data_IF_333431926367
#
_entry.id   IF_333431926367
#
_cell.length_a   1.000
_cell.length_b   1.000
_cell.length_c   1.000
_cell.angle_alpha   90.00
_cell.angle_beta   90.00
_cell.angle_gamma   90.00
#
_symmetry.space_group_name_H-M   'P 1'
#
loop_
_entity.id
_entity.type
_entity.pdbx_description
1 polymer ?
#
# COMPACT_ATOMS: atom_id res chain seq x y z
N UNK A 1 -33.59 69.98 13.83
CA UNK A 1 -32.77 71.00 14.71
C UNK A 1 -32.38 69.63 15.95
N UNK A 2 -31.77 68.91 16.24
CA UNK A 2 -31.36 68.25 17.54
C UNK A 2 -30.06 67.95 17.55
N UNK A 3 -29.22 68.12 18.53
CA UNK A 3 -27.91 68.74 18.56
C UNK A 3 -26.96 67.22 19.57
N UNK A 4 -25.98 66.98 18.80
CA UNK A 4 -25.32 65.92 19.90
C UNK A 4 -24.63 66.12 20.63
N UNK A 5 -24.89 65.60 22.17
CA UNK A 5 -23.93 65.85 23.35
C UNK A 5 -23.43 64.75 23.06
N UNK A 6 -21.72 65.46 22.79
CA UNK A 6 -20.70 64.37 23.77
C UNK A 6 -20.63 64.69 25.39
N UNK A 7 -20.33 63.49 25.85
CA UNK A 7 -20.66 63.15 27.21
C UNK A 7 -18.23 62.61 27.79
N UNK A 8 -17.88 63.52 28.73
CA UNK A 8 -16.49 63.06 28.65
C UNK A 8 -16.28 62.55 30.13
N UNK A 9 -15.55 61.70 29.79
CA UNK A 9 -15.16 60.58 31.30
C UNK A 9 -15.16 61.58 32.18
N UNK A 10 -15.72 60.38 33.45
CA UNK A 10 -15.38 60.92 35.18
C UNK A 10 -14.10 59.43 35.46
N UNK A 11 -13.23 59.67 36.12
CA UNK A 11 -11.83 58.59 36.23
C UNK A 11 -12.38 58.79 37.70
N UNK A 12 -13.08 57.48 38.25
CA UNK A 12 -13.21 57.37 39.36
C UNK A 12 -12.18 56.06 40.20
N UNK A 13 -11.18 56.69 41.15
CA UNK A 13 -10.11 55.49 41.41
C UNK A 13 -10.57 54.30 42.54
N UNK A 14 -10.51 53.52 41.63
CA UNK A 14 -10.99 51.89 42.37
C UNK A 14 -9.31 51.65 43.60
N UNK A 15 -10.37 52.01 45.06
CA UNK A 15 -9.27 51.34 45.94
C UNK A 15 -9.21 50.20 45.65
N UNK A 16 -8.13 49.80 46.14
CA UNK A 16 -7.05 48.55 46.01
C UNK A 16 -7.21 48.10 47.61
N UNK A 17 -8.36 47.22 48.21
CA UNK A 17 -7.78 46.23 49.16
C UNK A 17 -6.58 45.21 48.66
N UNK A 18 -5.56 45.30 49.57
CA UNK A 18 -4.35 44.65 49.68
C UNK A 18 -5.18 43.31 49.78
N UNK A 19 -4.14 42.08 48.51
CA UNK A 19 -3.93 40.74 48.56
C UNK A 19 -4.44 39.89 49.61
N UNK A 20 -4.56 39.10 49.81
CA UNK A 20 -3.82 37.39 50.72
C UNK A 20 -3.51 37.17 49.49
N UNK A 21 -2.49 36.47 48.92
CA UNK A 21 -1.41 36.02 48.61
C UNK A 21 -2.91 34.82 48.43
N UNK A 22 -2.99 34.52 47.31
CA UNK A 22 -3.58 32.84 47.28
C UNK A 22 -2.57 31.90 47.07
N UNK A 23 -2.40 30.70 47.74
CA UNK A 23 -1.33 29.71 47.53
C UNK A 23 -1.85 29.31 46.67
N UNK A 24 -0.84 28.57 45.78
CA UNK A 24 -0.90 28.11 44.23
C UNK A 24 -1.53 26.71 44.58
N UNK A 25 -2.42 26.37 45.05
CA UNK A 25 -3.01 25.19 45.16
C UNK A 25 -4.21 24.77 44.03
N UNK A 26 -3.52 23.50 43.17
CA UNK A 26 -4.24 23.30 41.66
C UNK A 26 -5.44 22.78 42.78
N UNK A 27 -6.84 23.61 42.03
CA UNK A 27 -8.07 22.93 42.26
C UNK A 27 -7.91 21.13 42.26
N UNK A 28 -9.08 21.03 43.35
CA UNK A 28 -9.18 19.29 42.81
C UNK A 28 -9.85 18.89 41.61
N UNK A 29 -10.89 19.69 41.28
CA UNK A 29 -11.35 19.80 39.82
C UNK A 29 -10.49 19.77 38.17
N UNK A 30 -9.25 20.75 38.59
CA UNK A 30 -7.94 20.76 37.72
C UNK A 30 -7.62 20.03 37.56
N UNK A 31 -7.33 19.03 38.63
CA UNK A 31 -6.28 17.88 38.75
C UNK A 31 -7.38 16.56 38.18
N UNK A 32 -8.62 16.34 38.70
CA UNK A 32 -9.62 15.00 38.08
C UNK A 32 -9.65 15.30 36.70
N UNK A 33 -10.04 16.25 36.37
CA UNK A 33 -9.93 16.70 34.94
C UNK A 33 -8.61 16.57 33.65
N UNK A 34 -7.55 17.10 34.21
CA UNK A 34 -6.62 16.84 33.35
C UNK A 34 -6.10 15.25 33.32
N UNK A 35 -6.33 14.45 34.63
CA UNK A 35 -6.13 13.43 34.87
C UNK A 35 -6.74 12.05 34.08
N UNK A 36 -8.42 12.20 34.26
CA UNK A 36 -9.43 12.21 33.39
C UNK A 36 -9.84 12.07 31.73
N UNK A 37 -9.97 13.65 31.79
CA UNK A 37 -10.29 13.59 30.24
C UNK A 37 -11.60 14.32 30.15
N UNK A 38 -12.28 13.97 31.09
CA UNK A 38 -13.26 13.84 31.47
C UNK A 38 -14.06 15.67 31.15
N UNK A 39 -15.67 15.88 31.06
CA UNK A 39 -16.23 16.89 30.93
C UNK A 39 -15.96 17.56 32.13
N UNK A 40 -15.86 19.04 32.35
CA UNK A 40 -16.11 19.91 33.63
C UNK A 40 -17.06 19.69 34.37
N UNK A 41 -18.33 19.86 33.76
CA UNK A 41 -19.50 19.42 34.60
C UNK A 41 -19.61 17.68 34.92
N UNK A 42 -19.09 16.82 34.66
CA UNK A 42 -18.79 15.55 35.01
C UNK A 42 -18.10 15.44 36.62
N UNK A 43 -16.70 16.22 36.18
CA UNK A 43 -15.72 16.13 37.29
C UNK A 43 -16.21 16.92 38.31
N UNK A 44 -16.83 17.89 37.87
CA UNK A 44 -17.72 18.90 39.44
C UNK A 44 -18.50 17.89 40.03
N UNK A 45 -19.63 17.17 39.37
CA UNK A 45 -20.76 16.66 39.89
C UNK A 45 -20.06 15.24 40.69
N UNK A 46 -19.15 14.61 40.14
CA UNK A 46 -17.77 13.59 40.81
C UNK A 46 -17.50 13.61 42.25
N UNK A 47 -16.82 15.07 42.11
CA UNK A 47 -16.16 15.82 43.41
C UNK A 47 -17.14 16.33 44.78
N UNK A 48 -18.19 16.67 43.94
CA UNK A 48 -19.67 17.10 45.20
C UNK A 48 -20.08 15.77 45.86
N UNK A 49 -20.16 14.96 45.41
CA UNK A 49 -20.36 13.38 45.41
C UNK A 49 -19.61 12.81 46.54
N UNK A 50 -18.37 13.66 46.50
CA UNK A 50 -17.21 12.58 46.69
C UNK A 50 -16.34 13.71 47.95
N UNK A 51 -17.41 14.56 48.56
CA UNK A 51 -16.29 15.76 49.24
C UNK A 51 -15.21 15.88 48.73
N UNK A 52 -14.95 16.39 47.38
CA UNK A 52 -13.82 16.42 46.68
C UNK A 52 -12.46 15.19 47.18
N UNK A 53 -13.03 14.34 47.15
CA UNK A 53 -12.27 12.68 47.22
C UNK A 53 -11.71 12.47 45.84
N UNK A 54 -10.83 12.61 45.60
CA UNK A 54 -10.29 12.69 43.82
C UNK A 54 -10.47 10.46 43.24
N UNK A 55 -9.56 10.12 44.49
CA UNK A 55 -9.81 8.48 43.74
C UNK A 55 -11.28 8.07 43.95
N UNK A 56 -12.24 8.43 44.72
CA UNK A 56 -13.58 7.75 44.79
C UNK A 56 -14.20 8.80 43.38
N UNK A 57 -13.76 10.06 43.31
CA UNK A 57 -15.00 10.92 42.15
C UNK A 57 -14.31 9.96 40.92
N UNK A 58 -12.79 9.67 40.72
CA UNK A 58 -12.48 9.15 39.49
C UNK A 58 -13.09 8.17 39.02
N UNK A 59 -12.57 7.04 40.17
CA UNK A 59 -13.93 5.54 40.08
C UNK A 59 -15.31 5.58 39.79
N UNK A 60 -15.72 6.60 40.65
CA UNK A 60 -17.35 6.90 40.18
C UNK A 60 -17.15 6.91 38.57
N UNK A 61 -16.16 8.57 38.33
CA UNK A 61 -16.50 8.47 36.80
C UNK A 61 -16.54 7.96 35.71
N UNK A 62 -15.16 6.52 35.93
CA UNK A 62 -14.95 5.71 34.92
C UNK A 62 -16.00 4.84 34.95
N UNK A 63 -16.79 4.14 36.34
CA UNK A 63 -18.06 3.34 36.04
C UNK A 63 -18.93 4.13 35.62
N UNK A 64 -19.44 5.09 36.06
CA UNK A 64 -20.64 6.14 35.42
C UNK A 64 -20.36 6.43 33.30
N UNK A 65 -19.32 6.34 32.83
CA UNK A 65 -18.98 6.38 31.87
C UNK A 65 -19.08 5.38 31.01
N UNK A 66 -18.50 4.17 31.79
CA UNK A 66 -19.20 2.49 31.45
C UNK A 66 -20.71 2.98 31.15
N UNK A 67 -21.34 2.84 32.25
CA UNK A 67 -22.90 2.84 31.86
C UNK A 67 -23.92 3.77 31.28
N UNK A 68 -23.21 5.02 31.11
CA UNK A 68 -23.47 5.51 29.89
C UNK A 68 -23.24 5.29 28.36
N UNK A 69 -21.72 4.97 27.94
CA UNK A 69 -21.20 4.23 27.04
C UNK A 69 -22.65 3.25 26.72
N UNK A 70 -22.64 2.16 27.57
CA UNK A 70 -23.61 0.91 27.11
C UNK A 70 -24.97 1.26 26.57
N UNK A 71 -25.33 2.37 27.33
CA UNK A 71 -27.05 3.03 27.41
C UNK A 71 -26.65 3.50 26.02
N UNK A 72 -25.86 4.25 25.61
CA UNK A 72 -25.76 5.22 24.45
C UNK A 72 -25.73 3.62 22.88
N UNK A 73 -24.59 3.05 23.28
CA UNK A 73 -24.46 1.62 22.06
C UNK A 73 -25.91 1.57 22.09
N UNK A 74 -26.77 0.72 23.06
CA UNK A 74 -27.91 0.54 23.00
C UNK A 74 -29.02 1.13 22.35
N UNK A 75 -28.76 2.58 22.41
CA UNK A 75 -30.15 3.14 21.39
C UNK A 75 -29.39 3.69 20.13
N UNK A 76 -28.19 3.33 19.60
CA UNK A 76 -27.28 3.71 18.20
C UNK A 76 -27.48 2.56 17.70
N UNK A 77 -27.32 1.12 18.49
CA UNK A 77 -27.17 -0.04 17.61
C UNK A 77 -27.71 -0.33 16.53
N UNK A 78 -29.02 -0.18 15.87
CA UNK A 78 -29.75 0.29 14.73
C UNK A 78 -29.12 1.17 13.54
N UNK A 79 -28.56 2.11 13.48
CA UNK A 79 -27.92 2.89 13.34
C UNK A 79 -27.33 2.35 12.32
N UNK A 80 -26.82 2.91 10.98
CA UNK A 80 -25.82 2.32 9.31
C UNK A 80 -24.84 2.74 10.21
N UNK A 81 -23.88 1.39 10.24
CA UNK A 81 -22.04 1.91 10.48
C UNK A 81 -21.81 1.54 9.66
N UNK A 82 -21.26 2.18 7.88
CA UNK A 82 -20.95 1.69 6.95
C UNK A 82 -19.46 2.19 6.68
N UNK A 83 -19.14 3.44 7.38
CA UNK A 83 -17.44 3.85 7.53
C UNK A 83 -16.86 3.28 8.55
N UNK A 84 -15.28 3.02 8.53
CA UNK A 84 -14.26 3.00 9.58
C UNK A 84 -13.01 2.30 9.11
N UNK A 85 -12.17 1.58 9.66
CA UNK A 85 -11.19 0.69 9.58
C UNK A 85 -10.68 -0.38 9.79
N UNK A 86 -9.99 -0.69 8.96
CA UNK A 86 -9.08 -1.72 8.83
C UNK A 86 -8.17 -1.99 9.95
N UNK A 87 -7.64 -2.63 10.74
CA UNK A 87 -6.40 -2.72 11.58
C UNK A 87 -5.61 -3.79 11.63
N UNK A 88 -4.27 -3.37 11.48
CA UNK A 88 -3.63 -4.73 10.93
C UNK A 88 -2.69 -4.48 11.95
N UNK A 89 -2.46 -5.94 12.83
CA UNK A 89 -1.13 -5.64 13.54
C UNK A 89 -0.27 -6.81 13.29
N UNK A 90 1.05 -6.93 13.48
CA UNK A 90 2.05 -8.24 12.77
C UNK A 90 3.26 -8.34 14.24
N UNK A 91 3.13 -9.52 14.30
CA UNK A 91 4.12 -9.95 15.46
C UNK A 91 5.12 -11.20 14.47
N UNK A 92 5.93 -11.49 15.06
CA UNK A 92 7.02 -12.63 14.46
C UNK A 92 6.21 -14.25 14.03
N UNK A 93 5.00 -14.06 14.98
CA UNK A 93 4.60 -15.84 14.18
C UNK A 93 2.89 -15.67 13.65
N UNK A 94 2.75 -14.11 14.38
CA UNK A 94 1.06 -14.34 13.90
C UNK A 94 0.67 -12.72 13.03
N UNK A 95 -0.78 -12.26 12.59
CA UNK A 95 -0.88 -11.09 11.95
C UNK A 95 -2.39 -11.11 12.38
N UNK A 96 -2.62 -10.10 12.98
CA UNK A 96 -4.38 -10.05 12.93
C UNK A 96 -4.74 -8.86 12.06
N UNK A 97 -5.34 -9.25 11.89
CA UNK A 97 -6.31 -7.63 10.61
C UNK A 97 -8.17 -8.09 10.97
N UNK A 98 -8.38 -6.34 11.49
CA UNK A 98 -10.10 -6.41 12.29
C UNK A 98 -10.48 -5.28 11.42
N UNK A 99 -11.62 -5.29 11.48
CA UNK A 99 -12.77 -4.45 10.79
C UNK A 99 -13.83 -3.78 11.74
N UNK A 100 -13.54 -2.32 11.69
CA UNK A 100 -13.96 -1.78 13.03
C UNK A 100 -15.15 -0.60 12.18
N UNK A 101 -16.43 -0.60 12.56
CA UNK A 101 -17.33 0.26 11.57
C UNK A 101 -17.69 1.66 12.64
N UNK A 102 -17.96 2.50 11.65
CA UNK A 102 -18.62 3.55 12.33
C UNK A 102 -19.05 4.19 11.43
N UNK A 103 -20.51 5.39 11.87
CA UNK A 103 -21.49 6.23 11.11
C UNK A 103 -20.55 7.41 10.12
N UNK A 104 -19.56 7.74 10.49
CA UNK A 104 -19.12 8.75 9.83
C UNK A 104 -17.72 8.35 9.19
N UNK A 105 -17.23 8.96 8.32
CA UNK A 105 -15.22 8.99 8.16
C UNK A 105 -14.51 10.32 9.32
N UNK A 106 -15.48 11.06 9.84
CA UNK A 106 -14.80 12.01 10.59
C UNK A 106 -14.84 11.53 12.32
N UNK A 107 -15.49 10.19 11.91
CA UNK A 107 -15.26 8.96 13.61
C UNK A 107 -14.04 8.51 13.48
N UNK A 108 -14.08 8.08 12.13
CA UNK A 108 -12.83 7.45 11.49
C UNK A 108 -11.43 7.73 11.87
N UNK A 109 -11.31 9.35 11.84
CA UNK A 109 -10.12 9.59 11.61
C UNK A 109 -10.05 10.02 13.10
N UNK A 110 -10.88 9.99 14.08
CA UNK A 110 -10.44 10.11 15.35
C UNK A 110 -9.45 9.66 16.24
N UNK A 111 -8.82 10.33 16.79
CA UNK A 111 -7.58 9.62 17.77
C UNK A 111 -8.32 8.15 18.59
N UNK A 112 -9.68 8.59 19.36
CA UNK A 112 -10.04 7.23 19.99
C UNK A 112 -10.57 6.35 19.26
N UNK A 113 -11.05 6.93 18.07
CA UNK A 113 -11.58 5.67 17.27
C UNK A 113 -10.31 4.35 16.71
N UNK A 114 -9.12 5.32 16.82
CA UNK A 114 -8.03 4.73 16.10
C UNK A 114 -7.12 3.48 17.26
N UNK A 115 -7.65 4.30 18.45
CA UNK A 115 -6.44 3.60 19.76
C UNK A 115 -7.69 2.37 19.83
N UNK A 116 -8.95 3.03 19.61
CA UNK A 116 -10.18 1.34 19.71
C UNK A 116 -9.41 0.36 18.90
N UNK A 117 -9.65 0.94 17.85
CA UNK A 117 -8.85 -0.12 16.26
C UNK A 117 -7.56 -0.91 16.58
N UNK A 118 -6.54 -0.21 17.03
CA UNK A 118 -5.37 -0.60 17.57
C UNK A 118 -5.61 -1.81 19.38
N UNK A 119 -6.12 -1.66 19.94
CA UNK A 119 -6.34 -2.26 21.51
C UNK A 119 -7.20 -3.72 20.97
N UNK A 120 -8.42 -3.21 19.88
CA UNK A 120 -8.92 -4.35 19.45
C UNK A 120 -8.51 -5.64 18.39
N UNK A 121 -7.54 -4.82 17.67
CA UNK A 121 -6.42 -5.93 16.73
C UNK A 121 -5.33 -6.57 17.86
N UNK A 122 -4.63 -5.54 18.51
CA UNK A 122 -3.91 -6.14 19.91
C UNK A 122 -4.44 -7.57 20.80
N UNK A 123 -5.75 -7.02 20.90
CA UNK A 123 -5.96 -7.98 21.65
C UNK A 123 -6.81 -9.23 21.04
N UNK A 124 -6.96 -9.17 19.77
CA UNK A 124 -7.09 -10.03 18.98
C UNK A 124 -6.24 -11.26 18.98
N UNK A 125 -4.69 -10.90 18.58
CA UNK A 125 -3.90 -11.31 18.22
C UNK A 125 -3.52 -12.06 19.79
N UNK A 126 -3.33 -11.50 20.62
CA UNK A 126 -2.82 -12.15 22.38
C UNK A 126 -3.79 -12.72 22.80
N UNK A 127 -5.38 -12.83 22.32
CA UNK A 127 -6.10 -13.66 22.81
C UNK A 127 -6.66 -15.10 21.84
N UNK A 128 -5.96 -15.34 20.71
CA UNK A 128 -5.76 -16.62 19.99
C UNK A 128 -5.22 -17.68 21.51
N UNK A 129 -6.69 -18.83 20.54
CA UNK A 129 -6.52 -19.86 21.91
C UNK A 129 -5.63 -20.94 21.18
N UNK A 130 -6.03 -21.20 19.54
CA UNK A 130 -5.24 -22.11 19.21
C UNK A 130 -4.09 -21.27 18.38
N UNK A 131 -2.80 -22.00 18.11
CA UNK A 131 -1.69 -21.40 17.41
C UNK A 131 -1.33 -22.69 16.46
N UNK A 132 -1.84 -23.80 15.98
CA UNK A 132 -1.63 -24.71 15.61
C UNK A 132 -2.80 -24.51 14.47
N UNK A 133 -3.84 -23.98 14.16
CA UNK A 133 -4.57 -23.67 13.38
C UNK A 133 -4.10 -22.23 12.32
N UNK A 134 -3.96 -22.41 11.33
CA UNK A 134 -3.25 -21.26 10.23
C UNK A 134 -3.83 -20.34 10.16
N UNK A 135 -5.27 -19.93 10.16
CA UNK A 135 -6.31 -18.98 10.24
C UNK A 135 -7.67 -19.28 11.00
N UNK A 136 -8.03 -18.33 12.20
CA UNK A 136 -9.08 -17.98 12.35
C UNK A 136 -10.25 -17.02 12.75
N UNK A 137 -11.26 -17.11 12.09
CA UNK A 137 -12.22 -16.30 11.63
C UNK A 137 -12.68 -15.64 13.19
N UNK A 138 -13.12 -14.33 13.47
CA UNK A 138 -13.56 -13.93 14.72
C UNK A 138 -15.29 -13.06 14.04
N UNK A 139 -16.01 -13.46 14.09
CA UNK A 139 -17.59 -12.91 13.66
C UNK A 139 -17.67 -11.44 14.89
N UNK A 140 -18.71 -10.85 15.04
CA UNK A 140 -19.11 -9.43 15.77
C UNK A 140 -19.51 -10.27 17.02
N UNK A 141 -19.72 -11.35 17.04
CA UNK A 141 -20.18 -11.19 18.53
C UNK A 141 -18.91 -11.78 20.04
N UNK A 142 -18.15 -13.05 18.77
CA UNK A 142 -16.74 -13.72 19.19
C UNK A 142 -15.71 -12.60 19.35
N UNK A 143 -15.64 -12.01 18.81
CA UNK A 143 -14.86 -10.65 19.07
C UNK A 143 -14.99 -9.54 19.60
N UNK A 144 -16.28 -9.37 20.31
CA UNK A 144 -17.02 -8.61 21.47
C UNK A 144 -16.32 -9.16 22.83
N UNK A 145 -16.62 -10.52 22.77
CA UNK A 145 -16.42 -11.10 23.73
C UNK A 145 -14.84 -11.10 24.02
N UNK A 146 -14.28 -10.93 23.41
CA UNK A 146 -12.94 -11.17 23.73
C UNK A 146 -12.50 -9.99 24.73
N UNK A 147 -11.50 -10.36 26.45
CA UNK A 147 -10.89 -9.85 26.87
C UNK A 147 -9.98 -8.77 26.30
N UNK A 148 -10.00 -7.60 26.62
CA UNK A 148 -8.51 -6.28 26.25
C UNK A 148 -7.22 -6.68 26.89
N UNK A 149 -6.62 -6.32 26.42
CA UNK A 149 -5.23 -6.50 26.64
C UNK A 149 -4.35 -5.38 28.09
N UNK A 150 -4.90 -4.16 28.08
CA UNK A 150 -5.07 -3.55 28.82
C UNK A 150 -5.75 -3.74 30.01
N UNK A 151 -6.71 -3.80 30.14
CA UNK A 151 -7.64 -4.49 31.53
C UNK A 151 -8.63 -5.96 31.16
N UNK A 152 -7.93 -6.85 31.75
CA UNK A 152 -8.20 -8.31 31.51
C UNK A 152 -9.80 -8.63 32.28
N UNK A 153 -10.32 -7.59 32.63
CA UNK A 153 -11.72 -7.39 33.37
C UNK A 153 -12.27 -6.86 32.68
N UNK A 154 -11.99 -6.65 31.42
CA UNK A 154 -13.32 -5.79 30.69
C UNK A 154 -13.07 -6.46 29.29
N UNK A 155 -14.48 -6.98 28.88
CA UNK A 155 -14.58 -7.37 27.08
C UNK A 155 -14.11 -6.37 26.02
N UNK A 156 -13.53 -6.59 25.03
CA UNK A 156 -13.67 -5.35 23.96
C UNK A 156 -15.15 -4.60 23.27
N UNK A 157 -16.18 -5.55 24.25
CA UNK A 157 -17.57 -4.74 23.75
C UNK A 157 -17.70 -3.72 24.83
N UNK A 158 -17.07 -4.26 25.98
CA UNK A 158 -17.50 -2.63 27.30
C UNK A 158 -16.01 -1.65 26.33
N UNK A 159 -14.93 -1.90 26.39
CA UNK A 159 -14.52 -0.92 25.39
C UNK A 159 -14.76 0.07 23.85
N UNK A 160 -15.87 -0.57 23.35
CA UNK A 160 -16.20 -0.45 22.14
C UNK A 160 -17.67 0.87 22.70
N UNK A 161 -17.67 0.29 23.89
CA UNK A 161 -18.91 1.38 24.79
C UNK A 161 -19.12 2.46 25.29
N UNK A 162 -17.44 2.52 25.50
CA UNK A 162 -16.91 3.43 26.15
C UNK A 162 -16.49 4.61 24.95
N UNK A 163 -15.57 3.86 23.31
CA UNK A 163 -15.78 4.78 22.78
C UNK A 163 -17.15 5.21 22.04
N UNK A 164 -18.52 4.61 21.90
CA UNK A 164 -19.32 5.21 21.63
C UNK A 164 -20.04 6.01 22.39
N UNK A 165 -19.70 6.24 23.51
CA UNK A 165 -19.98 7.33 24.47
C UNK A 165 -19.22 8.33 24.72
N UNK A 166 -17.82 8.26 24.19
CA UNK A 166 -16.98 9.39 24.12
C UNK A 166 -17.42 9.80 22.13
N UNK A 167 -17.30 9.76 21.27
CA UNK A 167 -17.87 9.68 20.02
C UNK A 167 -19.19 10.21 19.51
N UNK A 168 -20.33 9.56 19.84
CA UNK A 168 -21.44 9.60 20.42
C UNK A 168 -22.49 8.91 18.82
N UNK A 169 -21.55 8.30 17.90
CA UNK A 169 -21.92 7.60 17.26
C UNK A 169 -21.99 5.96 16.92
N UNK A 170 -22.79 5.48 16.44
CA UNK A 170 -22.94 3.51 16.54
C UNK A 170 -21.69 3.12 16.18
N UNK A 171 -20.55 2.11 16.70
CA UNK A 171 -19.22 1.54 16.66
C UNK A 171 -19.80 0.26 16.90
N UNK A 172 -18.80 -0.78 15.72
CA UNK A 172 -19.58 -2.04 15.50
C UNK A 172 -17.67 -2.64 15.29
N UNK A 173 -18.15 -3.50 16.50
CA UNK A 173 -16.50 -4.34 16.07
C UNK A 173 -16.88 -5.27 14.90
N UNK A 174 -17.05 -5.48 14.02
CA UNK A 174 -17.73 -6.25 12.72
C UNK A 174 -17.27 -7.72 12.26
N UNK A 175 -15.69 -7.87 12.29
CA UNK A 175 -14.88 -9.03 11.98
C UNK A 175 -13.77 -9.30 12.03
N UNK A 176 -12.60 -9.66 12.68
CA UNK A 176 -11.61 -10.17 12.89
C UNK A 176 -11.20 -11.41 12.15
N UNK A 177 -9.78 -11.20 12.03
CA UNK A 177 -8.86 -13.02 11.54
C UNK A 177 -7.80 -12.46 12.52
N UNK A 178 -7.23 -13.68 12.63
CA UNK A 178 -5.85 -13.90 12.64
C UNK A 178 -5.20 -15.35 11.82
N UNK A 179 -3.95 -14.97 11.22
CA UNK A 179 -2.92 -15.77 10.26
C UNK A 179 -1.73 -16.34 11.98
N UNK A 180 -1.36 -17.68 11.50
CA UNK A 180 -0.41 -17.97 11.95
C UNK A 180 0.45 -18.74 11.22
N UNK A 181 2.05 -18.08 11.42
CA UNK A 181 2.87 -18.24 10.37
C UNK A 181 3.24 -19.67 10.86
N UNK A 182 3.61 -20.76 10.20
CA UNK A 182 4.36 -21.96 10.31
C UNK A 182 5.77 -21.81 9.77
N UNK A 183 6.58 -22.62 10.74
CA UNK A 183 7.90 -23.27 10.33
C UNK A 183 7.91 -22.58 8.69
N UNK A 184 8.86 -21.93 8.06
CA UNK A 184 9.27 -21.54 6.53
C UNK A 184 8.29 -20.46 6.35
N UNK A 185 7.28 -20.23 6.62
CA UNK A 185 6.16 -19.17 6.11
C UNK A 185 6.30 -17.80 6.46
N UNK A 186 6.42 -16.71 5.76
CA UNK A 186 6.44 -15.56 6.29
C UNK A 186 4.90 -14.66 6.08
N UNK A 187 4.48 -14.10 6.93
CA UNK A 187 3.35 -13.14 6.85
C UNK A 187 4.02 -11.54 6.11
N UNK A 188 3.18 -11.38 5.14
CA UNK A 188 3.21 -9.81 4.82
C UNK A 188 1.85 -9.19 4.96
N UNK A 189 1.73 -8.07 5.23
CA UNK A 189 0.48 -6.91 5.53
C UNK A 189 0.37 -5.89 4.58
N UNK A 190 -0.27 -5.46 3.91
CA UNK A 190 -0.54 -3.96 3.28
C UNK A 190 -1.94 -3.25 4.02
N UNK A 191 -1.85 -1.96 3.98
CA UNK A 191 -2.71 -1.27 4.25
C UNK A 191 -3.07 0.25 3.30
N UNK A 192 -4.29 0.21 2.51
CA UNK A 192 -4.43 1.12 1.44
C UNK A 192 -5.16 2.37 2.43
N UNK A 193 -5.12 3.55 1.70
CA UNK A 193 -6.09 4.50 2.31
C UNK A 193 -5.22 5.11 3.47
N UNK A 194 -3.82 4.79 4.09
CA UNK A 194 -3.60 4.76 5.47
C UNK A 194 -4.32 6.19 6.30
N UNK A 195 -4.19 6.15 7.52
CA UNK A 195 -4.77 7.36 8.06
C UNK A 195 -2.99 7.35 9.21
N UNK A 196 -2.89 8.55 8.94
CA UNK A 196 -1.66 9.16 10.58
C UNK A 196 -1.91 8.54 11.03
N UNK A 197 -1.29 7.63 11.82
CA UNK A 197 -1.21 7.34 13.55
C UNK A 197 0.23 8.00 13.89
N UNK A 198 -0.21 8.34 15.20
CA UNK A 198 0.84 8.48 16.15
C UNK A 198 2.27 7.19 15.68
N UNK A 199 3.16 7.91 16.28
CA UNK A 199 4.77 6.93 15.72
C UNK A 199 5.06 6.37 16.61
N UNK A 200 4.29 5.62 17.57
CA UNK A 200 4.68 4.60 18.47
C UNK A 200 3.60 3.47 18.41
N UNK A 201 2.65 3.41 17.72
CA UNK A 201 1.95 2.57 17.56
C UNK A 201 1.72 1.32 16.39
N UNK A 202 2.00 0.49 16.38
CA UNK A 202 2.74 -1.02 15.73
C UNK A 202 1.39 -1.21 14.69
N UNK A 203 0.17 -0.65 15.26
CA UNK A 203 -1.36 -0.74 14.41
C UNK A 203 -0.94 -0.49 13.02
N UNK A 204 -1.16 -0.90 11.76
CA UNK A 204 -1.15 -0.79 10.89
C UNK A 204 -2.81 -0.10 10.25
N UNK A 205 -3.25 1.07 10.04
CA UNK A 205 -4.76 1.40 9.62
C UNK A 205 -5.16 1.81 8.00
N UNK A 206 -6.25 1.43 7.61
CA UNK A 206 -6.40 2.04 6.00
C UNK A 206 -8.11 1.77 5.79
N UNK A 207 -8.86 2.00 4.94
CA UNK A 207 -9.64 1.46 4.42
C UNK A 207 -9.60 -0.12 3.69
N UNK A 208 -8.68 -0.44 3.11
CA UNK A 208 -8.54 -2.00 2.82
C UNK A 208 -7.58 -2.32 3.75
N UNK A 209 -7.28 -3.39 3.73
CA UNK A 209 -6.39 -4.35 4.66
C UNK A 209 -6.26 -5.92 4.10
N UNK A 210 -4.78 -6.30 3.87
CA UNK A 210 -4.67 -7.84 3.28
C UNK A 210 -3.41 -8.22 3.79
N UNK A 211 -4.01 -9.22 4.23
CA UNK A 211 -2.65 -10.17 4.75
C UNK A 211 -2.23 -11.66 4.02
N UNK A 212 -1.34 -11.54 3.93
CA UNK A 212 -0.93 -12.43 3.26
C UNK A 212 0.41 -13.80 3.75
N UNK A 213 0.04 -14.90 3.50
CA UNK A 213 1.05 -16.19 3.67
C UNK A 213 1.72 -16.72 2.52
N UNK A 214 3.05 -16.39 2.61
CA UNK A 214 3.79 -17.04 1.58
C UNK A 214 4.90 -17.44 2.49
N UNK A 215 5.96 -18.89 1.39
CA UNK A 215 7.23 -19.08 1.73
C UNK A 215 8.09 -18.97 0.85
N UNK A 216 9.66 -19.07 0.71
CA UNK A 216 10.12 -19.19 0.06
C UNK A 216 10.47 -20.15 -0.35
N UNK A 217 10.36 -20.59 -1.56
CA UNK A 217 10.37 -21.56 -2.37
C UNK A 217 12.36 -22.43 -2.74
N UNK A 218 12.76 -22.83 -2.10
CA UNK A 218 14.07 -23.35 -2.14
C UNK A 218 14.51 -23.93 -3.42
N UNK A 219 15.06 -23.02 -4.16
CA UNK A 219 15.98 -23.48 -5.71
C UNK A 219 16.73 -24.67 -5.69
N UNK A 220 16.77 -25.32 -4.84
CA UNK A 220 17.48 -26.91 -4.57
C UNK A 220 16.59 -28.24 -4.23
N UNK A 221 15.70 -27.54 -3.93
CA UNK A 221 14.34 -28.68 -3.81
C UNK A 221 13.26 -29.00 -5.62
N UNK A 222 13.79 -29.96 -6.02
CA UNK A 222 13.01 -30.49 -7.02
C UNK A 222 12.16 -31.51 -6.67
N UNK A 223 11.26 -31.39 -6.92
CA UNK A 223 9.68 -31.76 -6.78
C UNK A 223 9.69 -33.00 -6.55
N UNK A 224 8.70 -33.69 -5.68
CA UNK A 224 7.87 -34.64 -5.24
C UNK A 224 6.70 -34.40 -5.55
N UNK A 225 6.06 -35.03 -6.87
CA UNK A 225 4.74 -34.93 -6.69
C UNK A 225 3.91 -34.63 -6.01
N UNK A 226 3.05 -33.83 -6.07
CA UNK A 226 1.52 -33.09 -5.80
C UNK A 226 1.62 -32.23 -6.01
N UNK A 227 1.96 -30.71 -5.89
CA UNK A 227 1.77 -29.26 -6.65
C UNK A 227 1.37 -28.81 -7.76
N UNK A 228 -0.10 -29.27 -8.23
CA UNK A 228 -0.56 -28.27 -8.88
C UNK A 228 -1.35 -27.00 -8.67
N UNK A 229 -0.65 -26.14 -8.11
CA UNK A 229 -0.85 -24.50 -8.13
C UNK A 229 -0.02 -23.27 -7.66
N UNK A 230 0.11 -22.72 -8.91
CA UNK A 230 0.35 -21.19 -8.72
C UNK A 230 1.35 -20.80 -8.10
N UNK A 231 2.46 -20.45 -8.79
CA UNK A 231 3.66 -19.98 -8.11
C UNK A 231 3.22 -18.46 -8.51
N UNK A 232 2.87 -17.91 -7.42
CA UNK A 232 2.06 -16.03 -7.73
C UNK A 232 3.45 -15.35 -6.29
N UNK A 233 4.12 -14.49 -6.89
CA UNK A 233 4.39 -13.46 -5.91
C UNK A 233 3.74 -13.01 -5.23
N UNK A 234 3.98 -12.17 -3.88
CA UNK A 234 2.95 -11.71 -2.92
C UNK A 234 2.35 -10.82 -3.53
N UNK A 235 3.13 -9.79 -4.46
CA UNK A 235 3.53 -8.01 -4.78
C UNK A 235 1.93 -8.48 -6.25
N UNK A 236 2.16 -9.77 -6.40
CA UNK A 236 0.76 -9.14 -7.22
C UNK A 236 -1.03 -9.91 -6.90
N UNK A 237 -0.48 -10.03 -5.78
CA UNK A 237 -2.67 -9.84 -5.07
C UNK A 237 -2.49 -8.61 -4.51
N UNK A 238 -1.97 -7.64 -4.00
CA UNK A 238 -2.10 -7.17 -2.97
C UNK A 238 -2.29 -5.70 -3.70
N UNK A 239 -1.78 -5.68 -5.07
CA UNK A 239 -1.62 -4.39 -6.14
C UNK A 239 -2.85 -4.18 -7.10
N UNK A 240 -3.96 -3.68 -6.65
CA UNK A 240 -4.90 -4.07 -8.35
C UNK A 240 -5.34 -2.10 -8.05
N UNK A 241 -4.53 -1.32 -7.46
CA UNK A 241 -4.25 -0.18 -8.09
C UNK A 241 -2.92 0.02 -9.14
N UNK A 242 -3.66 -0.02 -10.47
CA UNK A 242 -2.51 0.62 -11.25
C UNK A 242 -2.13 1.94 -11.64
N UNK A 243 -1.14 1.99 -10.61
CA UNK A 243 -0.54 3.64 -10.82
C UNK A 243 -0.99 4.67 -12.41
N UNK A 244 -1.20 5.29 -12.65
CA UNK A 244 -1.55 6.01 -13.89
C UNK A 244 -0.03 6.69 -13.82
N UNK A 245 0.22 6.63 -14.98
CA UNK A 245 1.67 7.60 -15.06
C UNK A 245 2.16 8.86 -14.14
N UNK A 246 2.82 8.89 -13.44
CA UNK A 246 3.23 10.09 -12.83
C UNK A 246 4.03 11.43 -13.34
N UNK A 247 3.34 12.75 -14.12
CA UNK A 247 4.13 13.32 -14.57
C UNK A 247 4.88 13.60 -13.63
N UNK A 248 6.24 14.03 -13.97
CA UNK A 248 7.55 14.66 -13.27
C UNK A 248 7.11 15.73 -13.19
N UNK A 249 6.88 16.12 -11.33
CA UNK A 249 6.62 17.48 -10.66
C UNK A 249 8.08 18.49 -11.08
N UNK A 250 9.21 18.15 -11.84
CA UNK A 250 10.33 18.63 -11.39
C UNK A 250 10.25 18.98 -12.71
N UNK A 251 10.24 20.70 -13.63
CA UNK A 251 10.14 21.12 -14.98
C UNK A 251 9.13 20.51 -15.63
N UNK A 252 8.47 19.84 -15.52
CA UNK A 252 7.47 18.86 -17.16
C UNK A 252 6.29 18.88 -16.61
N UNK A 253 5.72 20.00 -16.32
CA UNK A 253 4.03 19.94 -15.85
C UNK A 253 3.18 20.28 -17.46
N UNK A 254 4.53 21.29 -18.43
CA UNK A 254 4.10 21.57 -19.37
C UNK A 254 4.53 20.83 -20.58
N UNK A 255 4.17 20.81 -21.82
CA UNK A 255 4.71 20.30 -22.94
C UNK A 255 5.77 20.77 -23.03
N UNK A 256 6.89 19.96 -23.38
CA UNK A 256 8.10 20.12 -24.11
C UNK A 256 8.36 19.89 -25.86
N UNK A 257 9.52 20.49 -26.56
CA UNK A 257 10.11 19.92 -27.21
C UNK A 257 10.89 18.98 -27.14
N UNK A 258 11.23 17.68 -28.15
CA UNK A 258 11.94 16.49 -28.19
C UNK A 258 13.21 17.07 -27.93
N UNK A 259 14.03 18.24 -28.48
CA UNK A 259 15.49 18.53 -28.44
C UNK A 259 15.09 18.65 -26.66
N UNK A 260 14.64 19.31 -25.91
CA UNK A 260 14.87 19.86 -24.38
C UNK A 260 14.32 18.57 -23.67
N UNK A 261 13.72 17.27 -23.97
CA UNK A 261 13.65 16.46 -23.58
C UNK A 261 15.12 15.77 -23.38
N UNK A 262 15.79 15.47 -24.40
CA UNK A 262 16.74 14.59 -24.40
C UNK A 262 18.33 15.49 -23.90
N UNK A 263 18.40 16.63 -24.32
CA UNK A 263 18.94 17.66 -23.78
C UNK A 263 19.25 17.49 -22.21
N UNK A 264 18.31 17.36 -21.30
CA UNK A 264 18.01 17.02 -19.51
C UNK A 264 18.72 16.05 -19.57
N UNK A 265 17.54 14.61 -20.38
CA UNK A 265 17.54 12.93 -19.79
C UNK A 265 19.12 12.65 -19.81
N UNK A 266 19.70 13.38 -20.23
CA UNK A 266 21.34 13.22 -20.32
C UNK A 266 21.83 13.13 -18.79
N UNK A 267 21.64 14.20 -18.63
CA UNK A 267 22.05 14.67 -17.13
C UNK A 267 20.97 13.73 -15.97
N UNK A 268 20.04 13.33 -15.60
CA UNK A 268 18.87 13.14 -14.85
C UNK A 268 20.04 12.08 -14.09
N UNK A 269 19.68 12.07 -12.82
CA UNK A 269 19.69 11.32 -11.97
C UNK A 269 18.75 9.47 -12.15
N UNK A 270 17.41 9.79 -12.48
CA UNK A 270 16.37 8.65 -12.82
C UNK A 270 16.22 8.57 -14.63
N UNK A 271 15.44 7.94 -15.01
CA UNK A 271 15.04 7.85 -16.52
C UNK A 271 13.75 7.88 -16.60
N UNK A 272 13.38 8.58 -17.66
CA UNK A 272 12.20 9.16 -18.04
C UNK A 272 11.70 8.99 -19.46
N UNK A 273 10.53 8.61 -19.65
CA UNK A 273 9.63 8.40 -21.38
C UNK A 273 9.11 9.79 -22.04
N UNK A 274 9.40 9.78 -22.96
CA UNK A 274 8.66 11.44 -23.45
C UNK A 274 7.34 10.53 -24.18
N UNK A 275 6.41 11.54 -24.22
CA UNK A 275 5.10 10.77 -24.97
C UNK A 275 4.15 12.32 -25.03
N UNK A 276 4.33 12.48 -26.54
CA UNK A 276 3.19 13.64 -26.73
C UNK A 276 3.76 14.94 -26.24
N UNK A 277 5.23 15.40 -26.12
CA UNK A 277 5.39 16.36 -25.53
C UNK A 277 5.47 16.81 -23.56
N UNK A 278 5.01 15.18 -23.21
CA UNK A 278 5.01 15.32 -21.69
C UNK A 278 6.26 13.99 -21.11
N UNK A 279 7.07 14.60 -20.18
CA UNK A 279 7.81 13.50 -19.26
C UNK A 279 7.35 12.90 -18.11
N UNK A 280 7.50 11.92 -18.40
CA UNK A 280 7.22 10.57 -17.02
C UNK A 280 7.83 10.08 -16.90
N UNK A 281 8.54 10.01 -15.25
CA UNK A 281 9.89 8.90 -14.23
C UNK A 281 9.19 7.39 -15.09
N UNK A 282 10.28 6.46 -14.97
CA UNK A 282 9.85 5.16 -14.68
C UNK A 282 10.14 5.17 -13.52
N UNK A 283 9.24 3.66 -12.94
CA UNK A 283 9.25 3.16 -11.95
C UNK A 283 10.80 2.85 -11.04
N UNK A 284 11.27 2.70 -9.81
CA UNK A 284 12.27 2.27 -9.48
C UNK A 284 12.42 0.64 -9.96
N UNK A 285 13.90 0.63 -10.32
CA UNK A 285 14.32 -0.66 -10.27
C UNK A 285 14.23 -1.58 -9.36
N UNK A 286 14.17 -2.77 -9.50
CA UNK A 286 13.71 -4.20 -8.54
C UNK A 286 14.81 -5.04 -8.38
N UNK A 287 15.45 -5.85 -7.96
CA UNK A 287 16.76 -6.63 -7.81
C UNK A 287 16.80 -7.62 -8.72
N UNK A 288 15.50 -8.55 -8.55
CA UNK A 288 14.97 -9.30 -9.52
C UNK A 288 14.76 -8.66 -11.00
N UNK A 289 14.89 -7.57 -11.24
CA UNK A 289 14.65 -6.52 -12.76
C UNK A 289 16.16 -6.84 -13.31
N UNK A 290 17.07 -6.17 -12.75
CA UNK A 290 18.52 -6.29 -13.09
C UNK A 290 19.12 -7.71 -13.11
N UNK A 291 18.87 -8.92 -12.74
CA UNK A 291 18.87 -10.35 -12.60
C UNK A 291 18.48 -11.25 -13.69
N UNK A 292 17.24 -10.91 -13.77
CA UNK A 292 16.64 -11.26 -14.86
C UNK A 292 17.40 -10.59 -16.90
N UNK A 293 17.69 -9.24 -16.77
CA UNK A 293 18.02 -8.68 -18.08
C UNK A 293 19.76 -9.46 -18.27
N UNK A 294 20.37 -9.58 -16.96
CA UNK A 294 21.80 -10.33 -17.14
C UNK A 294 21.71 -11.70 -17.58
N UNK A 295 20.59 -12.50 -17.00
CA UNK A 295 20.45 -13.69 -17.66
C UNK A 295 20.31 -13.49 -19.19
N UNK A 296 19.43 -12.75 -19.65
CA UNK A 296 18.88 -12.87 -21.32
C UNK A 296 19.69 -12.09 -21.92
N UNK A 297 20.49 -11.25 -21.16
CA UNK A 297 21.72 -10.88 -21.79
C UNK A 297 22.66 -11.43 -21.97
N UNK A 298 23.80 -12.24 -21.23
CA UNK A 298 24.07 -13.32 -21.28
C UNK A 298 23.88 -14.63 -22.55
N UNK A 299 22.28 -14.94 -22.32
CA UNK A 299 22.02 -15.91 -23.14
C UNK A 299 22.27 -15.96 -24.61
N UNK A 300 21.88 -14.59 -25.01
CA UNK A 300 22.03 -13.74 -26.82
C UNK A 300 23.32 -13.86 -26.92
N UNK A 301 24.09 -13.12 -25.98
CA UNK A 301 25.39 -12.80 -26.70
C UNK A 301 26.45 -14.28 -26.70
N UNK A 302 25.73 -15.25 -26.01
CA UNK A 302 26.33 -16.51 -26.05
C UNK A 302 26.17 -16.99 -27.69
N UNK A 303 25.02 -16.69 -27.93
CA UNK A 303 24.69 -17.27 -29.89
C UNK A 303 24.96 -16.40 -30.84
N UNK A 304 26.15 -15.29 -30.40
CA UNK A 304 27.10 -14.70 -31.19
C UNK A 304 26.10 -14.46 -32.82
N UNK A 305 25.32 -14.24 -32.44
CA UNK A 305 24.29 -13.20 -33.48
C UNK A 305 24.68 -12.48 -34.58
N UNK A 306 25.12 -12.31 -35.64
CA UNK A 306 25.42 -11.62 -36.59
C UNK A 306 23.85 -10.71 -36.80
N UNK A 307 24.95 -8.99 -37.30
CA UNK A 307 23.99 -7.98 -38.06
C UNK A 307 22.89 -7.71 -37.16
N UNK A 308 22.91 -7.63 -35.81
CA UNK A 308 22.50 -7.59 -34.83
C UNK A 308 23.17 -6.70 -33.45
N UNK A 309 22.48 -5.79 -33.16
CA UNK A 309 23.15 -4.90 -31.65
C UNK A 309 22.27 -5.49 -30.75
N UNK A 310 22.78 -6.12 -29.43
CA UNK A 310 22.09 -5.95 -28.16
C UNK A 310 21.80 -4.77 -27.30
N UNK A 311 20.98 -4.30 -27.55
CA UNK A 311 20.86 -2.53 -26.76
C UNK A 311 19.87 -2.56 -25.17
N UNK A 312 21.04 -2.03 -24.29
CA UNK A 312 20.87 -2.30 -23.04
C UNK A 312 19.40 -1.05 -22.70
N UNK A 313 18.86 -1.46 -21.45
CA UNK A 313 17.60 -0.80 -21.35
C UNK A 313 17.98 0.98 -20.88
N UNK A 314 19.24 1.73 -21.32
CA UNK A 314 19.44 3.25 -21.05
C UNK A 314 19.31 3.26 -22.39
N UNK A 315 19.45 2.59 -23.47
CA UNK A 315 18.82 3.13 -25.31
C UNK A 315 17.51 2.94 -24.87
N UNK A 316 16.80 4.36 -25.90
CA UNK A 316 15.72 4.99 -26.12
C UNK A 316 15.12 4.32 -27.30
N UNK A 317 13.78 3.62 -27.58
CA UNK A 317 13.30 3.34 -28.88
C UNK A 317 11.86 4.16 -29.19
N UNK A 318 12.43 4.90 -29.99
CA UNK A 318 11.38 5.55 -30.68
C UNK A 318 10.16 5.47 -31.83
N UNK A 319 9.42 5.30 -31.45
CA UNK A 319 8.00 4.97 -32.69
C UNK A 319 8.28 5.66 -34.56
N UNK A 320 7.13 4.99 -34.76
CA UNK A 320 7.22 5.80 -36.51
C UNK A 320 6.54 7.53 -35.82
N UNK A 321 5.96 7.51 -35.15
CA UNK A 321 5.31 9.01 -33.96
C UNK A 321 6.73 9.36 -33.33
N UNK A 322 6.93 10.67 -33.91
CA UNK A 322 8.81 10.72 -32.57
C UNK A 322 8.37 11.36 -31.85
N UNK A 323 6.81 11.37 -31.29
CA UNK A 323 6.44 12.22 -29.80
C UNK A 323 6.45 11.04 -28.92
N UNK A 324 6.64 9.62 -29.28
CA UNK A 324 6.47 8.65 -28.47
C UNK A 324 7.93 7.95 -28.34
N UNK A 325 8.71 8.24 -27.36
CA UNK A 325 9.63 7.42 -26.73
C UNK A 325 10.07 6.55 -25.69
N UNK A 326 10.26 5.26 -25.41
CA UNK A 326 9.89 4.32 -24.80
C UNK A 326 11.75 3.76 -23.88
N UNK A 327 11.51 3.43 -23.07
CA UNK A 327 12.50 2.74 -22.49
C UNK A 327 12.21 1.20 -22.39
N UNK A 328 12.51 0.15 -23.21
CA UNK A 328 12.43 -0.95 -23.01
C UNK A 328 12.99 -1.58 -21.94
N UNK A 329 12.56 -3.08 -21.65
CA UNK A 329 13.38 -3.63 -20.67
C UNK A 329 15.24 -3.96 -21.51
N UNK A 330 14.90 -4.69 -22.58
CA UNK A 330 16.10 -5.44 -23.60
C UNK A 330 15.82 -4.72 -24.88
N UNK A 331 16.75 -4.34 -25.80
CA UNK A 331 16.06 -4.96 -27.36
C UNK A 331 17.30 -5.10 -27.98
N UNK A 332 16.88 -5.64 -29.14
CA UNK A 332 17.53 -6.34 -30.28
C UNK A 332 17.64 -5.09 -31.40
N UNK A 333 18.30 -4.35 -32.04
CA UNK A 333 18.57 -3.44 -33.18
C UNK A 333 19.11 -3.96 -34.90
N UNK A 334 18.81 -4.41 -35.75
CA UNK A 334 19.56 -4.30 -36.84
C UNK A 334 20.38 -3.32 -37.07
N UNK A 335 20.56 -2.03 -36.34
CA UNK A 335 21.30 -0.98 -36.48
C UNK A 335 21.62 -0.12 -35.08
N UNK A 336 22.91 0.09 -34.77
CA UNK A 336 23.57 0.51 -33.51
C UNK A 336 23.30 2.41 -33.70
N UNK A 337 22.49 2.52 -32.56
CA UNK A 337 22.33 3.49 -32.35
C UNK A 337 22.94 4.92 -32.94
N UNK A 338 22.78 6.20 -32.98
CA UNK A 338 24.08 6.96 -33.05
C UNK A 338 24.65 7.30 -31.70
N UNK A 339 25.72 7.51 -31.52
CA UNK A 339 26.42 8.06 -30.49
C UNK A 339 25.66 9.36 -29.51
N UNK A 340 25.15 10.27 -30.89
CA UNK A 340 24.95 11.28 -30.27
C UNK A 340 23.57 11.53 -29.03
N UNK A 341 22.48 10.51 -29.92
CA UNK A 341 21.44 10.82 -29.01
C UNK A 341 21.05 9.15 -28.23
N UNK A 342 21.64 8.07 -28.42
CA UNK A 342 21.03 6.92 -27.55
C UNK A 342 19.56 6.70 -28.02
N UNK A 343 18.85 6.38 -28.89
CA UNK A 343 18.15 6.42 -29.86
C UNK A 343 17.84 5.00 -30.78
N UNK A 344 17.63 4.02 -30.56
CA UNK A 344 17.20 3.58 -31.65
C UNK A 344 15.91 3.41 -32.48
N UNK A 345 16.10 3.22 -33.70
CA UNK A 345 14.50 3.62 -34.51
C UNK A 345 13.99 2.42 -35.38
N UNK A 346 15.25 1.12 -35.67
CA UNK A 346 15.18 -0.05 -36.30
C UNK A 346 15.40 -0.99 -35.10
N UNK A 347 14.34 -1.23 -34.08
CA UNK A 347 14.43 -2.17 -33.18
C UNK A 347 13.85 -3.54 -33.92
N UNK A 348 14.19 -4.70 -33.80
CA UNK A 348 13.51 -6.32 -34.66
C UNK A 348 13.02 -6.79 -33.44
N UNK A 349 13.60 -6.87 -32.32
CA UNK A 349 12.98 -7.52 -31.06
C UNK A 349 12.72 -6.82 -30.22
N UNK A 350 11.51 -6.63 -28.99
CA UNK A 350 11.51 -5.82 -28.51
C UNK A 350 11.61 -6.75 -26.68
N UNK A 351 11.80 -6.83 -25.66
CA UNK A 351 11.68 -7.49 -24.13
C UNK A 351 11.53 -6.26 -23.43
N UNK A 352 9.98 -6.65 -22.69
CA UNK A 352 9.54 -5.91 -21.47
C UNK A 352 9.56 -6.95 -20.29
N UNK A 353 10.17 -6.97 -19.31
CA UNK A 353 9.53 -7.18 -18.29
C UNK A 353 8.33 -6.93 -17.56
N UNK A 354 7.30 -7.34 -17.18
CA UNK A 354 6.22 -7.06 -16.92
C UNK A 354 5.72 -7.17 -15.38
N UNK A 355 5.59 -6.47 -14.39
CA UNK A 355 5.40 -5.99 -13.37
C UNK A 355 3.96 -5.86 -13.34
N UNK A 356 3.27 -6.01 -11.76
CA UNK A 356 2.04 -5.71 -11.22
C UNK A 356 1.42 -4.12 -11.70
N UNK A 357 2.61 -3.54 -11.38
CA UNK A 357 3.04 -1.93 -11.70
C UNK A 357 2.65 -1.58 -13.24
N UNK A 358 3.20 -1.97 -14.02
CA UNK A 358 3.92 -2.01 -15.53
C UNK A 358 2.99 -2.34 -16.72
N UNK A 359 2.33 -3.34 -16.22
CA UNK A 359 1.62 -4.44 -17.41
C UNK A 359 0.66 -3.22 -17.50
N UNK A 360 -0.58 -2.95 -17.72
CA UNK A 360 -1.33 -1.80 -18.42
C UNK A 360 -0.62 -1.43 -19.24
N UNK A 361 0.57 -0.77 -19.17
CA UNK A 361 1.00 -0.09 -19.51
C UNK A 361 1.80 -0.65 -20.97
N UNK A 362 2.95 -1.31 -20.59
CA UNK A 362 3.57 -2.09 -21.46
C UNK A 362 2.34 -2.98 -22.45
N UNK A 363 1.79 -3.59 -21.80
CA UNK A 363 0.55 -5.01 -23.18
C UNK A 363 -0.48 -3.58 -23.70
N UNK A 364 -0.73 -2.31 -23.40
CA UNK A 364 -1.62 -1.63 -24.21
C UNK A 364 -1.00 -0.55 -24.88
N UNK A 365 -0.29 0.38 -23.93
CA UNK A 365 0.33 1.78 -24.35
C UNK A 365 1.16 1.07 -25.55
N UNK A 366 2.60 0.69 -24.57
CA UNK A 366 3.19 0.12 -25.63
C UNK A 366 3.93 -0.12 -26.95
N UNK A 367 2.70 -1.25 -26.54
CA UNK A 367 2.37 -2.36 -27.18
C UNK A 367 1.86 -1.83 -28.40
N UNK A 368 0.90 -1.59 -28.61
CA UNK A 368 0.17 -0.39 -29.56
C UNK A 368 1.03 0.48 -30.54
N UNK A 369 2.18 0.73 -29.81
CA UNK A 369 3.09 1.44 -30.78
C UNK A 369 4.38 1.16 -31.05
N UNK A 370 4.96 0.32 -30.27
CA UNK A 370 5.44 -0.72 -31.10
C UNK A 370 5.34 -1.45 -31.96
N UNK A 371 3.85 -1.86 -32.24
CA UNK A 371 3.67 -2.76 -32.89
C UNK A 371 3.53 -1.96 -34.56
N UNK A 372 3.69 -0.49 -34.49
CA UNK A 372 3.83 0.43 -35.60
C UNK A 372 4.87 0.39 -36.45
N UNK A 373 6.30 0.03 -35.56
CA UNK A 373 7.46 0.15 -36.03
C UNK A 373 7.67 -1.00 -36.92
N UNK A 374 7.94 -0.99 -38.02
CA UNK A 374 8.42 -1.74 -39.36
C UNK A 374 9.26 -2.73 -39.56
N UNK A 375 10.13 -2.25 -38.78
CA UNK A 375 11.60 -3.10 -38.60
C UNK A 375 11.34 -4.24 -37.59
N UNK A 376 10.28 -4.14 -36.30
CA UNK A 376 10.11 -5.00 -35.61
C UNK A 376 8.88 -6.21 -35.97
N UNK A 377 9.79 -7.15 -35.52
CA UNK A 377 8.98 -8.67 -35.77
C UNK A 377 8.82 -9.23 -34.87
N UNK A 378 9.27 -9.01 -33.34
CA UNK A 378 8.57 -9.64 -31.92
C UNK A 378 8.85 -8.85 -31.05
N UNK A 379 7.74 -8.79 -29.99
CA UNK A 379 8.16 -8.35 -29.11
C UNK A 379 8.04 -9.70 -27.66
N UNK A 380 8.92 -9.47 -26.70
CA UNK A 380 8.62 -10.45 -25.95
C UNK A 380 8.32 -9.84 -24.39
N UNK A 381 7.28 -10.36 -23.98
CA UNK A 381 7.00 -10.01 -22.42
C UNK A 381 7.18 -11.40 -21.96
N UNK A 382 7.65 -10.78 -20.89
CA UNK A 382 8.26 -12.13 -19.73
C UNK A 382 7.43 -11.45 -17.83
N UNK A 383 6.79 -12.38 -17.41
CA UNK A 383 6.55 -12.14 -16.38
C UNK A 383 7.03 -12.91 -15.49
N UNK A 384 8.02 -12.03 -13.96
CA UNK A 384 9.09 -12.63 -13.27
C UNK A 384 8.07 -13.41 -12.36
N UNK A 385 7.48 -12.78 -11.73
CA UNK A 385 6.10 -13.74 -11.14
C UNK A 385 5.60 -14.59 -11.05
N UNK A 386 5.08 -14.49 -12.19
CA UNK A 386 4.68 -16.17 -13.05
C UNK A 386 5.10 -16.81 -13.81
N UNK A 387 6.78 -16.64 -14.13
CA UNK A 387 7.61 -17.01 -14.80
C UNK A 387 7.20 -17.66 -15.98
N UNK A 388 6.98 -17.07 -16.59
CA UNK A 388 5.95 -17.23 -18.00
C UNK A 388 6.36 -15.94 -19.02
N UNK A 389 6.15 -16.36 -20.32
CA UNK A 389 6.77 -15.49 -21.42
C UNK A 389 5.08 -15.31 -22.19
N UNK A 390 4.80 -13.85 -22.88
CA UNK A 390 4.03 -14.00 -24.04
C UNK A 390 5.10 -13.70 -25.25
N UNK A 391 4.66 -13.78 -26.37
CA UNK A 391 5.53 -13.79 -27.49
C UNK A 391 4.95 -13.38 -28.73
N UNK A 392 4.78 -11.67 -29.07
CA UNK A 392 3.77 -11.48 -29.92
C UNK A 392 4.57 -11.09 -31.01
N UNK A 393 4.43 -12.36 -32.27
CA UNK A 393 5.16 -12.78 -33.64
C UNK A 393 4.33 -11.61 -34.51
N UNK A 394 5.41 -10.73 -35.43
CA UNK A 394 4.73 -10.68 -36.68
C UNK A 394 4.83 -11.36 -37.96
N UNK A 395 3.12 -11.76 -38.57
CA UNK A 395 3.35 -12.40 -39.76
C UNK A 395 3.98 -11.68 -40.99
N UNK A 396 5.68 -12.02 -41.11
CA UNK A 396 5.70 -11.50 -42.31
C UNK A 396 6.08 -9.94 -42.67
N UNK A 397 5.23 -9.19 -43.33
CA UNK A 397 5.25 -7.82 -43.77
C UNK A 397 3.78 -7.47 -43.45
N UNK A 398 2.69 -7.81 -42.67
CA UNK A 398 1.71 -7.59 -42.26
C UNK A 398 1.38 -7.06 -41.51
N UNK A 399 0.17 -6.52 -40.98
CA UNK A 399 -0.02 -5.85 -40.06
C UNK A 399 -0.14 -6.89 -39.10
N UNK A 400 -0.26 -8.03 -39.30
CA UNK A 400 -1.09 -9.07 -38.48
C UNK A 400 0.10 -9.73 -37.09
N UNK A 401 -0.55 -9.90 -36.07
CA UNK A 401 0.65 -10.31 -35.08
C UNK A 401 -0.24 -11.16 -34.32
N UNK A 402 0.60 -12.39 -34.46
CA UNK A 402 0.05 -13.48 -33.64
C UNK A 402 0.92 -13.99 -32.24
N UNK A 403 -0.18 -14.23 -31.07
CA UNK A 403 0.47 -14.13 -29.50
C UNK A 403 0.60 -15.22 -29.29
N UNK A 404 1.62 -15.92 -28.70
CA UNK A 404 1.82 -17.01 -28.30
C UNK A 404 2.34 -17.25 -27.14
N UNK A 405 2.07 -18.25 -26.07
CA UNK A 405 2.46 -18.05 -24.28
C UNK A 405 3.33 -19.34 -24.06
N UNK A 406 4.16 -19.19 -23.07
CA UNK A 406 5.45 -19.77 -22.95
C UNK A 406 5.35 -20.21 -21.44
N UNK A 407 5.61 -21.21 -20.59
CA UNK A 407 5.85 -21.83 -19.09
C UNK A 407 7.37 -21.71 -19.47
N UNK A 408 7.70 -22.28 -18.04
CA UNK A 408 9.21 -21.88 -17.82
C UNK A 408 10.32 -22.77 -18.47
N UNK A 409 9.57 -23.90 -18.77
CA UNK A 409 10.52 -25.33 -19.87
C UNK A 409 10.58 -25.30 -20.94
N UNK A 410 9.41 -24.12 -21.89
CA UNK A 410 9.81 -24.07 -23.15
C UNK A 410 11.25 -22.79 -23.56
N UNK A 411 11.10 -23.08 -24.79
CA UNK A 411 12.03 -22.44 -25.31
C UNK A 411 11.32 -21.32 -26.46
N UNK A 412 11.76 -20.33 -26.52
CA UNK A 412 11.29 -19.00 -27.54
C UNK A 412 12.25 -19.39 -28.36
N UNK A 413 11.78 -19.70 -30.09
CA UNK A 413 12.42 -19.10 -30.75
C UNK A 413 12.55 -17.20 -31.42
N UNK A 414 14.28 -16.74 -31.86
CA UNK A 414 14.16 -15.81 -32.19
C UNK A 414 14.15 -15.73 -33.74
N UNK A 415 13.98 -17.17 -34.63
CA UNK A 415 14.78 -16.81 -35.66
C UNK A 415 13.54 -16.41 -36.86
N UNK A 416 12.65 -16.08 -36.14
CA UNK A 416 11.29 -15.28 -37.17
C UNK A 416 11.68 -13.84 -37.48
N UNK A 417 12.55 -13.32 -36.05
CA UNK A 417 13.00 -12.01 -36.25
C UNK A 417 14.27 -11.60 -36.80
N UNK A 418 15.81 -12.61 -36.54
CA UNK A 418 16.70 -12.53 -36.79
C UNK A 418 17.43 -13.54 -37.48
N UNK A 419 16.86 -14.90 -37.84
CA UNK A 419 17.48 -15.82 -38.95
C UNK A 419 17.38 -16.83 -38.19
N UNK A 420 18.05 -16.36 -36.46
CA UNK A 420 18.56 -17.88 -35.79
C UNK A 420 18.52 -17.67 -34.43
N UNK A 421 18.88 -18.46 -33.23
CA UNK A 421 18.47 -17.71 -31.48
C UNK A 421 17.23 -18.55 -31.16
N UNK A 422 17.92 -18.64 -30.05
CA UNK A 422 16.27 -18.89 -29.32
C UNK A 422 16.86 -18.73 -27.31
N UNK A 423 15.67 -18.69 -26.76
CA UNK A 423 15.79 -17.95 -25.35
C UNK A 423 15.37 -19.42 -24.08
N UNK A 424 15.90 -19.81 -23.24
CA UNK A 424 15.63 -20.84 -22.78
C UNK A 424 15.03 -20.09 -21.20
N UNK A 425 13.84 -20.53 -20.86
CA UNK A 425 13.17 -19.70 -19.83
C UNK A 425 13.59 -19.88 -18.85
N UNK A 426 13.89 -21.31 -18.51
CA UNK A 426 14.45 -21.86 -17.47
C UNK A 426 15.57 -21.52 -17.39
N UNK A 427 16.78 -20.82 -18.21
CA UNK A 427 17.87 -20.16 -17.23
C UNK A 427 17.79 -18.82 -17.37
N UNK A 428 16.44 -18.27 -18.07
CA UNK A 428 16.27 -17.17 -18.03
C UNK A 428 16.14 -16.67 -16.58
N UNK A 429 14.99 -18.11 -15.61
CA UNK A 429 14.67 -17.41 -14.50
C UNK A 429 15.17 -18.33 -13.34
N UNK A 430 16.97 -18.51 -13.78
CA UNK A 430 17.56 -19.30 -12.99
C UNK A 430 18.01 -18.13 -11.94
N UNK A 431 18.46 -18.55 -10.57
CA UNK A 431 18.54 -17.86 -9.83
C UNK A 431 17.62 -16.69 -9.18
N UNK A 432 16.12 -17.45 -9.77
CA UNK A 432 15.42 -16.13 -8.91
C UNK A 432 14.50 -17.02 -7.96
N UNK A 433 14.53 -16.20 -7.18
CA UNK A 433 13.94 -16.45 -5.51
C UNK A 433 12.31 -16.29 -5.93
N UNK A 434 11.72 -17.64 -5.53
CA UNK A 434 10.07 -17.69 -5.75
C UNK A 434 9.73 -17.81 -4.92
N UNK A 435 8.35 -17.51 -4.39
CA UNK A 435 7.63 -17.60 -3.14
C UNK A 435 6.16 -18.33 -3.54
N UNK A 436 5.84 -19.66 -2.49
CA UNK A 436 4.80 -20.11 -2.52
C UNK A 436 4.01 -19.30 -1.70
N UNK A 437 2.69 -18.82 -2.03
CA UNK A 437 1.83 -18.34 -1.99
C UNK A 437 0.86 -19.22 -1.10
N UNK A 438 0.83 -19.09 0.13
CA UNK A 438 -0.55 -20.37 0.93
C UNK A 438 -1.47 -19.71 0.78
N UNK A 439 -2.09 -18.79 1.05
CA UNK A 439 -2.94 -17.73 1.20
C UNK A 439 -3.47 -16.10 1.29
N UNK A 440 -4.10 -15.71 0.91
CA UNK A 440 -4.51 -14.38 1.34
C UNK A 440 -5.98 -14.19 1.80
N UNK A 441 -5.70 -13.05 2.55
CA UNK A 441 -7.22 -12.98 3.21
C UNK A 441 -7.50 -11.09 2.94
N UNK A 442 -8.35 -10.48 2.58
CA UNK A 442 -9.03 -9.37 2.39
C UNK A 442 -10.24 -8.62 3.16
N UNK A 443 -10.02 -7.69 3.34
CA UNK A 443 -11.14 -6.74 4.56
C UNK A 443 -11.51 -5.88 3.78
#
# INVERSE_FOLDING_TARGET
MLVWRRFIHSSVPRYLSQSAAAANTTSPLSVLRKKTGYSLSHCRAALQQFNDNLEQAETWLHQRAQAEGWSRATKLQSRAASQGLIGIVTNADAAAMVEINCETDFVAKNEKFQQLVSQVANSLIANQKDKAQEKAFYDKDTLAALPSIDDRSKTLADIAALCVGTVGENVVLRRGIVFNGKNNQLLASYCHGQVNSTSTDTCRMGRYGALVNYSQIDPTKTNTSDDENTSTSPSVILTRSYPLRTICENNFQKPIELSTYLDQEDEASQLHEYLNGYVYALPSRETTHDLLIKNLTAQIEQQQIKNVHLLPMNIRTQTPDPTYIYYPSLCLSIRAPKSDQAITREPVIIVELVTPTTERLILHEKSINYKRIASLKQIIYIWPNLKMAQVDSREGDSSKWMKTFYGVQDKISLAQAIGNGELVLADVFDNMVSFKLHSVELF
#
